data_IF_746256384426
#
_entry.id   IF_746256384426
#
_cell.length_a   1.000
_cell.length_b   1.000
_cell.length_c   1.000
_cell.angle_alpha   90.00
_cell.angle_beta   90.00
_cell.angle_gamma   90.00
#
_symmetry.space_group_name_H-M   'P 1'
#
loop_
_entity.id
_entity.type
_entity.pdbx_description
1 polymer ?
#
# COMPACT_ATOMS: atom_id res chain seq x y z
N UNK A 1 -9.61 10.28 -2.71
CA UNK A 1 -10.60 9.30 -2.03
C UNK A 1 -10.33 8.29 -0.90
N UNK A 2 -9.02 7.75 -0.67
CA UNK A 2 -9.01 6.94 0.54
C UNK A 2 -8.73 7.23 1.59
N UNK A 3 -7.94 8.17 1.62
CA UNK A 3 -8.30 9.35 3.36
C UNK A 3 -9.57 9.55 3.37
N UNK A 4 -10.48 9.46 2.71
CA UNK A 4 -11.86 9.76 3.53
C UNK A 4 -12.62 8.40 4.50
N UNK A 5 -12.41 7.34 3.57
CA UNK A 5 -13.04 6.24 4.42
C UNK A 5 -12.11 5.99 5.36
N UNK A 6 -10.65 5.82 5.45
CA UNK A 6 -9.80 5.60 6.80
C UNK A 6 -9.89 6.75 7.59
N UNK A 7 -10.09 8.29 6.91
CA UNK A 7 -10.89 9.14 7.85
C UNK A 7 -11.85 8.84 9.01
N UNK A 8 -12.75 8.33 8.57
CA UNK A 8 -14.49 7.93 8.94
C UNK A 8 -13.99 6.67 10.26
N UNK A 9 -13.15 5.92 9.94
CA UNK A 9 -12.85 4.84 10.88
C UNK A 9 -11.94 5.30 12.17
N UNK A 10 -10.95 6.20 11.80
CA UNK A 10 -10.26 7.01 12.64
C UNK A 10 -11.16 7.81 13.61
N UNK A 11 -11.80 8.77 13.10
CA UNK A 11 -13.08 9.31 13.64
C UNK A 11 -14.10 8.19 14.45
N UNK A 12 -14.42 7.29 14.47
CA UNK A 12 -15.53 6.22 14.82
C UNK A 12 -14.64 5.90 15.94
N UNK A 13 -13.47 5.30 16.22
CA UNK A 13 -12.41 4.58 17.04
C UNK A 13 -12.11 5.53 18.03
N UNK A 14 -12.02 7.11 17.77
CA UNK A 14 -11.37 8.16 18.62
C UNK A 14 -12.74 8.27 19.53
N UNK A 15 -14.20 8.51 18.92
CA UNK A 15 -15.29 8.62 19.52
C UNK A 15 -15.60 7.56 20.16
N UNK A 16 -15.18 6.40 20.03
CA UNK A 16 -15.34 5.64 21.04
C UNK A 16 -13.87 5.19 22.18
N UNK A 17 -13.56 6.25 22.31
CA UNK A 17 -12.30 6.49 23.55
C UNK A 17 -11.37 5.39 23.07
N UNK A 18 -11.10 4.96 21.75
CA UNK A 18 -10.20 4.11 21.29
C UNK A 18 -8.90 4.60 20.58
N UNK A 19 -8.43 5.99 20.90
CA UNK A 19 -7.51 6.44 20.32
C UNK A 19 -6.01 5.66 20.48
N UNK A 20 -5.58 4.74 21.42
CA UNK A 20 -4.65 4.09 21.29
C UNK A 20 -4.73 3.37 20.16
N UNK A 21 -5.75 2.44 19.50
CA UNK A 21 -5.96 1.36 18.95
C UNK A 21 -6.26 2.57 16.87
N UNK A 22 -6.44 3.41 17.18
CA UNK A 22 -6.15 4.06 16.22
C UNK A 22 -5.16 4.59 15.54
N UNK A 23 -4.09 4.77 16.86
CA UNK A 23 -2.45 4.77 16.62
C UNK A 23 -2.06 3.81 16.01
N UNK A 24 -2.44 2.28 16.76
CA UNK A 24 -2.07 0.83 16.20
C UNK A 24 -2.30 0.75 14.97
N UNK A 25 -3.70 1.03 14.64
CA UNK A 25 -4.01 0.55 12.99
C UNK A 25 -3.79 1.53 12.04
N UNK A 26 -3.74 2.78 12.63
CA UNK A 26 -2.69 4.36 11.13
C UNK A 26 -1.45 3.65 10.84
N UNK A 27 -0.75 3.41 12.00
CA UNK A 27 0.41 2.71 11.78
C UNK A 27 0.44 1.51 11.01
N UNK A 28 0.05 0.53 11.21
CA UNK A 28 0.25 -0.97 10.28
C UNK A 28 -0.98 -0.57 9.07
N UNK A 29 -1.55 0.15 8.74
CA UNK A 29 -1.97 0.73 7.21
C UNK A 29 -0.74 1.55 7.12
N UNK A 30 -0.55 2.22 7.54
CA UNK A 30 0.86 3.20 6.82
C UNK A 30 1.76 2.12 6.32
N UNK A 31 2.17 1.44 6.89
CA UNK A 31 3.05 0.24 6.58
C UNK A 31 3.00 -0.53 6.16
N UNK A 32 1.78 -1.07 5.58
CA UNK A 32 1.29 -1.67 4.34
C UNK A 32 0.63 -0.50 3.26
N UNK A 33 0.32 0.09 3.31
CA UNK A 33 0.44 1.12 2.08
C UNK A 33 1.85 1.52 1.98
N UNK A 34 2.97 2.10 2.64
CA UNK A 34 4.15 1.95 2.33
C UNK A 34 4.86 0.95 1.46
N UNK A 35 4.47 -0.35 2.12
CA UNK A 35 5.30 -1.56 1.17
C UNK A 35 4.52 -1.91 -0.14
N UNK A 36 3.06 -1.46 -0.39
CA UNK A 36 1.97 -1.45 -1.37
C UNK A 36 2.96 -0.15 -2.62
N UNK A 37 2.88 0.85 -1.98
CA UNK A 37 3.66 1.75 -2.62
C UNK A 37 5.40 1.83 -3.49
N UNK A 38 6.08 1.01 -2.67
CA UNK A 38 7.18 0.40 -2.68
C UNK A 38 7.34 -0.55 -4.03
N UNK A 39 6.24 -1.78 -4.17
CA UNK A 39 5.99 -1.92 -5.09
C UNK A 39 5.54 -1.89 -6.19
N UNK A 40 4.56 -0.41 -6.30
CA UNK A 40 4.44 0.00 -7.63
C UNK A 40 5.89 0.67 -8.32
N UNK A 41 6.79 0.95 -7.14
CA UNK A 41 8.04 1.57 -8.16
C UNK A 41 7.62 2.52 -8.94
N UNK A 42 7.27 3.72 -8.75
CA UNK A 42 6.87 4.73 -9.18
C UNK A 42 6.30 4.03 -10.96
N UNK A 43 4.94 3.46 -10.67
CA UNK A 43 4.23 2.59 -11.41
C UNK A 43 3.04 3.46 -12.32
N UNK A 44 2.61 4.60 -11.23
CA UNK A 44 2.09 5.61 -12.54
C UNK A 44 2.68 6.35 -13.29
N UNK A 45 3.65 6.82 -12.75
CA UNK A 45 4.75 7.68 -13.46
C UNK A 45 5.71 6.89 -14.65
N UNK A 46 6.16 6.00 -14.66
CA UNK A 46 6.66 5.03 -15.54
C UNK A 46 6.24 4.38 -16.55
N UNK A 47 4.85 3.93 -16.57
CA UNK A 47 4.00 3.27 -17.22
C UNK A 47 3.51 4.02 -17.82
N UNK A 48 2.88 5.43 -17.58
CA UNK A 48 2.39 6.46 -18.41
C UNK A 48 3.62 7.06 -19.46
N UNK A 49 5.26 6.88 -18.79
CA UNK A 49 6.40 7.55 -19.81
C UNK A 49 6.75 6.32 -20.99
N UNK A 50 6.30 4.97 -20.68
CA UNK A 50 6.61 3.82 -21.61
C UNK A 50 5.35 4.03 -22.30
N UNK A 51 4.27 4.04 -22.19
CA UNK A 51 3.24 4.33 -23.12
C UNK A 51 3.58 5.01 -24.03
N UNK A 52 3.69 6.13 -23.39
CA UNK A 52 4.11 7.59 -24.70
C UNK A 52 5.62 7.35 -25.54
N UNK A 53 6.26 6.56 -24.72
CA UNK A 53 7.35 6.26 -25.70
C UNK A 53 6.97 4.78 -26.69
N UNK A 54 5.46 4.15 -26.93
CA UNK A 54 5.34 2.77 -27.47
C UNK A 54 5.68 1.79 -27.01
N UNK A 55 6.72 2.04 -26.04
CA UNK A 55 7.59 1.02 -25.49
C UNK A 55 6.73 -0.26 -24.56
N UNK A 56 5.79 0.34 -23.77
CA UNK A 56 4.98 -0.71 -22.74
C UNK A 56 5.22 -1.73 -22.98
N UNK A 57 4.67 -2.38 -24.06
CA UNK A 57 4.58 -3.65 -24.16
C UNK A 57 5.60 -4.80 -24.48
N UNK A 58 6.62 -3.98 -25.00
CA UNK A 58 8.52 -5.10 -24.52
C UNK A 58 9.12 -4.67 -23.00
N UNK A 59 8.58 -4.26 -22.21
CA UNK A 59 8.87 -3.50 -21.07
C UNK A 59 8.16 -4.22 -20.01
N UNK A 60 6.81 -4.16 -19.92
CA UNK A 60 6.27 -4.25 -18.85
C UNK A 60 6.53 -5.44 -18.24
N UNK A 61 6.58 -6.58 -18.70
CA UNK A 61 6.83 -8.52 -18.11
C UNK A 61 7.72 -7.95 -17.29
N UNK A 62 9.45 -7.25 -18.22
CA UNK A 62 10.76 -7.22 -16.86
C UNK A 62 10.24 -6.21 -15.89
N UNK A 63 9.66 -5.02 -16.18
CA UNK A 63 9.17 -3.76 -15.12
C UNK A 63 8.08 -4.28 -14.08
N UNK A 64 7.38 -5.58 -14.04
CA UNK A 64 7.01 -6.13 -13.14
C UNK A 64 7.96 -6.99 -12.45
N UNK A 65 8.76 -7.64 -13.15
CA UNK A 65 9.79 -8.55 -11.98
C UNK A 65 10.37 -7.29 -11.38
N UNK A 66 11.33 -6.02 -11.85
CA UNK A 66 12.23 -5.29 -11.35
C UNK A 66 11.42 -4.99 -10.31
N UNK A 67 9.99 -4.22 -10.02
CA UNK A 67 9.51 -3.96 -9.34
C UNK A 67 8.93 -4.90 -7.68
N UNK A 68 9.12 -6.54 -8.15
CA UNK A 68 8.94 -7.08 -7.18
C UNK A 68 10.13 -7.38 -6.50
N UNK A 69 11.68 -6.79 -7.53
CA UNK A 69 12.56 -7.08 -6.80
C UNK A 69 12.85 -6.24 -5.54
N UNK A 70 12.70 -5.01 -6.34
CA UNK A 70 12.93 -3.74 -5.37
C UNK A 70 12.15 -3.60 -4.05
N UNK A 71 10.92 -4.02 -4.52
CA UNK A 71 9.73 -4.44 -3.47
C UNK A 71 10.04 -5.75 -2.17
N UNK A 72 10.60 -6.28 -2.17
CA UNK A 72 11.21 -6.95 -1.54
C UNK A 72 12.62 -7.43 -0.67
N UNK A 73 13.31 -5.61 -1.21
CA UNK A 73 14.26 -5.04 -0.37
C UNK A 73 13.74 -4.50 0.24
N UNK A 74 12.54 -3.53 -0.04
CA UNK A 74 11.77 -2.72 1.26
C UNK A 74 11.34 -3.27 2.45
N UNK A 75 10.93 -5.00 1.96
CA UNK A 75 10.05 -5.85 3.14
C UNK A 75 11.39 -6.46 4.20
N UNK A 76 12.41 -7.14 3.29
CA UNK A 76 13.73 -7.26 3.92
C UNK A 76 14.19 -6.00 4.97
N UNK A 77 14.12 -5.53 4.40
CA UNK A 77 14.56 -3.51 5.48
C UNK A 77 13.22 -3.37 6.19
N UNK A 78 11.75 -3.34 6.26
CA UNK A 78 10.98 -3.32 7.21
C UNK A 78 10.98 -4.38 8.19
N UNK A 79 11.03 -5.30 7.71
CA UNK A 79 10.93 -7.19 8.88
C UNK A 79 12.04 -6.82 9.26
N UNK A 80 13.26 -6.98 8.98
CA UNK A 80 14.31 -6.78 9.81
C UNK A 80 14.78 -5.46 10.37
N UNK A 81 14.78 -4.74 10.30
CA UNK A 81 15.35 -3.31 10.41
C UNK A 81 13.72 -2.16 11.47
N UNK A 82 13.46 -2.18 11.16
CA UNK A 82 12.08 -1.82 12.10
C UNK A 82 11.57 -2.26 13.20
N UNK A 83 11.67 -3.94 13.80
CA UNK A 83 11.35 -3.99 14.94
C UNK A 83 12.94 -3.61 16.06
N UNK A 84 14.12 -3.16 15.34
CA UNK A 84 15.50 -3.35 16.28
C UNK A 84 15.24 -1.91 16.80
N UNK A 85 14.41 -1.24 16.14
CA UNK A 85 13.99 0.24 16.52
C UNK A 85 12.34 0.92 17.09
N UNK A 86 11.49 -0.06 16.89
CA UNK A 86 9.99 -0.16 17.09
C UNK A 86 9.31 -1.51 17.80
N UNK A 87 9.73 -1.65 19.01
CA UNK A 87 9.26 -2.83 19.24
C UNK A 87 7.52 -3.03 19.66
N UNK A 88 6.58 -2.99 18.37
CA UNK A 88 5.27 -3.81 18.46
C UNK A 88 5.01 -4.68 17.45
N UNK A 89 4.70 -5.55 18.64
CA UNK A 89 4.09 -7.03 17.95
C UNK A 89 2.87 -6.94 17.10
N UNK A 90 1.90 -6.17 17.14
CA UNK A 90 1.25 -6.01 16.07
C UNK A 90 1.29 -5.65 15.08
N UNK A 91 2.11 -4.88 14.99
CA UNK A 91 3.20 -3.93 13.45
C UNK A 91 3.44 -5.42 13.45
N UNK A 92 4.71 -5.98 13.98
CA UNK A 92 5.55 -6.86 13.56
C UNK A 92 4.70 -7.94 12.54
N UNK A 93 3.71 -8.86 13.27
CA UNK A 93 3.28 -9.86 12.63
C UNK A 93 2.19 -9.10 11.66
N UNK A 94 2.04 -7.78 11.39
CA UNK A 94 1.28 -6.92 10.53
C UNK A 94 2.70 -7.54 8.71
N UNK A 95 3.81 -6.70 9.37
CA UNK A 95 4.23 -6.92 8.40
C UNK A 95 5.06 -8.20 7.65
N UNK A 96 5.14 -8.97 8.81
CA UNK A 96 5.46 -10.76 8.37
C UNK A 96 4.40 -11.12 7.26
N UNK A 97 3.37 -10.88 7.38
CA UNK A 97 2.13 -11.48 6.40
C UNK A 97 2.13 -10.59 5.21
N UNK A 98 2.65 -9.33 5.12
CA UNK A 98 2.60 -8.47 4.10
C UNK A 98 3.39 -8.77 2.95
N UNK A 99 4.12 -9.84 2.73
CA UNK A 99 4.82 -10.38 1.26
C UNK A 99 4.11 -10.27 0.66
N UNK A 100 2.97 -10.80 0.17
CA UNK A 100 1.94 -11.09 -0.62
C UNK A 100 1.54 -9.62 -1.20
N UNK A 101 1.52 -8.77 -0.43
CA UNK A 101 1.68 -6.83 -1.24
C UNK A 101 2.87 -6.74 -1.97
N UNK A 102 4.10 -7.22 -1.73
CA UNK A 102 5.11 -7.00 -2.73
C UNK A 102 4.88 -7.78 -4.21
N UNK A 103 3.97 -8.73 -4.60
CA UNK A 103 3.96 -9.15 -5.64
C UNK A 103 2.95 -8.94 -6.02
N UNK A 104 2.05 -8.64 -5.70
CA UNK A 104 0.33 -7.77 -6.06
C UNK A 104 0.30 -6.49 -6.24
N UNK A 105 1.43 -5.56 -5.41
CA UNK A 105 2.17 -4.46 -5.92
C UNK A 105 2.40 -3.82 -6.95
N UNK A 106 2.98 -4.96 -7.40
CA UNK A 106 3.89 -4.92 -8.82
C UNK A 106 2.99 -5.09 -9.92
N UNK A 107 2.22 -5.25 -10.10
CA UNK A 107 1.02 -5.80 -11.06
C UNK A 107 0.09 -4.26 -10.90
N UNK A 108 0.25 -3.39 -10.03
CA UNK A 108 -0.42 -2.53 -10.16
C UNK A 108 -0.20 -1.48 -11.83
N UNK A 109 -1.24 -1.38 -12.82
CA UNK A 109 -1.29 -0.83 -13.70
C UNK A 109 -1.78 0.68 -13.97
N UNK A 110 -2.05 1.32 -12.78
CA UNK A 110 -2.99 2.58 -12.76
C UNK A 110 -2.23 3.49 -13.83
N UNK A 111 -0.97 3.95 -14.03
CA UNK A 111 -0.35 4.39 -15.02
C UNK A 111 -0.33 4.09 -16.24
N UNK A 112 -0.64 3.28 -16.85
CA UNK A 112 -1.99 2.77 -18.32
C UNK A 112 -3.26 2.74 -18.30
N UNK A 113 -3.38 2.74 -17.31
CA UNK A 113 -5.15 3.54 -17.23
C UNK A 113 -5.16 4.74 -17.29
N UNK A 114 -4.44 5.75 -16.57
CA UNK A 114 -4.11 7.08 -16.94
C UNK A 114 -4.14 7.81 -18.16
N UNK A 115 -2.92 6.54 -19.09
CA UNK A 115 -2.33 7.33 -20.22
C UNK A 115 -3.68 6.95 -21.65
N UNK A 116 -4.42 6.13 -20.77
CA UNK A 116 -5.65 5.81 -21.65
C UNK A 116 -6.84 6.67 -21.36
N UNK A 117 -6.84 7.36 -20.05
CA UNK A 117 -8.06 8.44 -19.83
C UNK A 117 -9.25 7.47 -19.12
N UNK A 118 -8.54 6.33 -18.51
CA UNK A 118 -9.73 5.91 -17.87
C UNK A 118 -9.48 5.66 -16.00
N UNK A 119 -8.83 7.01 -15.72
CA UNK A 119 -8.70 7.33 -14.45
C UNK A 119 -10.32 7.77 -13.56
N UNK A 120 -10.73 8.13 -14.50
CA UNK A 120 -12.19 8.19 -13.58
C UNK A 120 -13.14 7.25 -13.38
N UNK A 121 -12.82 5.96 -13.43
CA UNK A 121 -13.71 4.82 -13.77
C UNK A 121 -12.90 4.40 -12.69
N UNK A 122 -11.45 4.20 -13.01
CA UNK A 122 -10.60 3.34 -11.75
C UNK A 122 -10.51 3.85 -10.01
N UNK A 123 -10.29 5.31 -9.87
CA UNK A 123 -10.36 5.96 -9.07
C UNK A 123 -10.77 5.97 -7.87
N UNK A 124 -12.48 5.48 -8.07
CA UNK A 124 -12.92 5.36 -6.86
C UNK A 124 -12.73 3.74 -6.56
N UNK A 125 -11.73 3.24 -7.10
CA UNK A 125 -11.75 1.76 -6.62
C UNK A 125 -10.49 1.57 -5.95
N UNK A 126 -9.44 2.44 -6.22
CA UNK A 126 -7.99 2.64 -5.76
C UNK A 126 -8.02 2.77 -4.42
N UNK A 127 -9.16 3.79 -3.48
CA UNK A 127 -9.55 3.28 -2.07
C UNK A 127 -9.89 2.05 -1.60
N UNK A 128 -10.33 0.99 -2.11
CA UNK A 128 -10.70 -0.37 -1.64
C UNK A 128 -9.47 -0.61 -0.16
N UNK A 129 -8.78 -1.16 -0.42
CA UNK A 129 -7.89 -1.74 0.09
C UNK A 129 -8.05 -1.05 1.84
N UNK A 130 -8.14 0.74 2.24
CA UNK A 130 -8.17 1.13 3.41
C UNK A 130 -10.09 0.53 4.11
N UNK A 131 -11.04 0.84 2.51
CA UNK A 131 -11.95 0.02 2.69
C UNK A 131 -12.44 -1.00 3.75
N UNK A 132 -12.07 -2.15 2.90
CA UNK A 132 -11.97 -3.38 3.47
C UNK A 132 -11.31 -3.46 4.88
N UNK A 133 -10.49 -2.97 5.17
CA UNK A 133 -9.68 -2.63 6.56
C UNK A 133 -10.86 -1.86 7.31
N UNK A 134 -11.33 -0.60 6.94
CA UNK A 134 -12.62 -0.32 7.61
C UNK A 134 -13.77 -1.03 7.75
N UNK A 135 -14.18 -1.74 7.29
CA UNK A 135 -15.35 -3.04 7.01
C UNK A 135 -14.88 -3.75 8.21
N UNK A 136 -13.72 -4.35 8.05
CA UNK A 136 -13.41 -5.39 9.34
C UNK A 136 -13.09 -5.07 10.46
N UNK A 137 -12.16 -3.84 11.05
CA UNK A 137 -12.63 -2.99 12.12
C UNK A 137 -13.63 -2.67 13.02
N UNK A 138 -14.61 -2.30 12.21
CA UNK A 138 -16.40 -2.52 12.52
C UNK A 138 -16.74 -3.29 12.87
N UNK A 139 -17.11 -4.33 12.21
CA UNK A 139 -17.43 -5.60 12.04
C UNK A 139 -16.88 -6.30 13.42
N UNK A 140 -15.53 -6.47 13.83
CA UNK A 140 -15.08 -6.58 15.22
C UNK A 140 -15.62 -6.25 16.36
N UNK A 141 -15.27 -4.64 16.13
CA UNK A 141 -16.26 -3.78 16.95
C UNK A 141 -17.51 -4.41 17.40
N UNK A 142 -18.00 -4.48 16.91
CA UNK A 142 -19.82 -5.03 17.01
C UNK A 142 -19.93 -6.33 17.56
N UNK A 143 -19.13 -7.75 17.08
CA UNK A 143 -19.21 -8.57 17.32
C UNK A 143 -18.64 -8.85 18.83
N UNK A 144 -18.18 -7.94 19.66
CA UNK A 144 -17.83 -7.52 21.27
C UNK A 144 -16.26 -8.86 20.90
N UNK A 145 -15.43 -8.56 20.35
CA UNK A 145 -14.00 -9.41 20.29
C UNK A 145 -13.14 -8.84 20.63
N UNK A 146 -13.39 -7.49 20.72
CA UNK A 146 -12.30 -6.39 21.53
C UNK A 146 -11.72 -6.09 22.64
N UNK A 147 -12.21 -7.29 23.25
CA UNK A 147 -11.97 -7.30 25.02
C UNK A 147 -10.83 -8.38 25.37
N UNK A 148 -10.33 -9.13 24.62
CA UNK A 148 -8.80 -9.68 24.73
C UNK A 148 -8.34 -10.42 23.75
N UNK A 149 -8.08 -9.80 23.00
CA UNK A 149 -6.94 -9.77 21.64
C UNK A 149 -7.35 -8.65 20.48
N UNK A 150 -6.34 -7.52 20.57
CA UNK A 150 -6.30 -6.75 19.66
C UNK A 150 -6.76 -7.34 18.17
N UNK A 151 -7.24 -6.68 17.66
CA UNK A 151 -7.66 -6.90 16.22
C UNK A 151 -6.67 -7.62 15.57
N UNK A 152 -6.81 -9.07 14.81
CA UNK A 152 -6.03 -10.31 14.11
C UNK A 152 -5.63 -9.11 13.27
N UNK A 153 -4.21 -8.76 14.15
CA UNK A 153 -2.96 -8.11 12.51
C UNK A 153 -2.77 -9.22 11.41
N UNK A 154 -3.14 -10.29 10.95
CA UNK A 154 -3.06 -10.93 10.06
C UNK A 154 -4.25 -11.04 9.09
N UNK A 155 -5.72 -10.53 10.15
CA UNK A 155 -6.89 -10.50 9.30
C UNK A 155 -6.74 -9.15 8.69
N UNK A 156 -6.41 -8.00 8.96
CA UNK A 156 -5.85 -6.49 8.63
C UNK A 156 -5.23 -6.86 7.21
N UNK A 157 -4.23 -7.51 7.37
CA UNK A 157 -3.24 -7.87 5.99
C UNK A 157 -4.05 -8.32 4.98
N UNK A 158 -5.15 -9.06 5.53
CA UNK A 158 -5.84 -10.28 4.69
C UNK A 158 -6.62 -8.93 4.07
N UNK A 159 -7.56 -8.19 4.66
CA UNK A 159 -8.52 -7.09 3.95
C UNK A 159 -7.84 -6.21 3.31
N UNK A 160 -6.67 -5.60 3.85
CA UNK A 160 -5.93 -5.02 2.80
C UNK A 160 -5.52 -5.29 1.64
N UNK A 161 -5.03 -6.67 1.36
CA UNK A 161 -4.51 -7.63 -0.14
C UNK A 161 -5.69 -7.71 0.09
N UNK A 162 -7.20 -8.10 0.12
CA UNK A 162 -8.02 -8.34 -0.90
C UNK A 162 -8.75 -6.98 -1.72
N UNK A 163 -8.85 -5.88 -0.55
CA UNK A 163 -9.55 -4.62 -1.47
C UNK A 163 -8.52 -4.52 -2.68
N UNK A 164 -6.92 -4.36 -2.09
CA UNK A 164 -6.20 -4.00 -3.33
C UNK A 164 -6.52 -5.25 -4.19
N UNK A 165 -6.73 -6.49 -4.44
CA UNK A 165 -6.21 -7.19 -5.49
C UNK A 165 -7.61 -6.89 -6.36
N UNK A 166 -8.81 -6.88 -5.08
CA UNK A 166 -10.27 -6.07 -6.12
C UNK A 166 -9.68 -4.64 -6.67
N UNK A 167 -8.76 -3.94 -6.60
CA UNK A 167 -9.01 -2.71 -7.03
C UNK A 167 -7.85 -3.08 -8.45
N UNK A 168 -6.71 -4.01 -8.34
CA UNK A 168 -6.08 -4.80 -9.63
C UNK A 168 -7.14 -4.96 -10.70
N UNK A 169 -8.34 -6.20 -10.23
CA UNK A 169 -9.05 -6.87 -11.17
C UNK A 169 -9.69 -5.33 -11.84
N UNK A 170 -9.93 -4.70 -11.02
CA UNK A 170 -10.72 -3.55 -11.94
C UNK A 170 -9.84 -2.95 -12.58
N UNK A 171 -8.74 -2.87 -12.56
CA UNK A 171 -7.77 -2.09 -13.17
C UNK A 171 -7.43 -2.80 -14.68
N UNK A 172 -6.88 -4.11 -14.42
CA UNK A 172 -6.78 -5.30 -15.34
C UNK A 172 -8.31 -5.09 -16.37
N UNK A 173 -9.65 -5.49 -15.76
CA UNK A 173 -10.29 -5.22 -17.04
C UNK A 173 -10.88 -4.22 -17.61
N UNK A 174 -10.44 -2.94 -16.93
CA UNK A 174 -10.66 -2.29 -17.59
C UNK A 174 -9.63 -1.42 -18.83
N UNK A 175 -8.58 -2.22 -18.80
CA UNK A 175 -7.17 -2.22 -19.32
C UNK A 175 -7.08 -3.52 -20.76
N UNK A 176 -7.97 -4.09 -20.55
CA UNK A 176 -8.12 -5.35 -20.87
C UNK A 176 -7.87 -5.28 -22.75
N UNK A 177 -8.56 -4.62 -23.43
CA UNK A 177 -8.17 -4.46 -24.90
C UNK A 177 -6.40 -4.16 -24.82
N UNK A 178 -5.55 -3.35 -24.23
CA UNK A 178 -4.34 -3.43 -24.72
C UNK A 178 -3.54 -4.53 -24.33
N UNK A 179 -4.11 -5.66 -23.02
CA UNK A 179 -3.43 -7.06 -23.40
C UNK A 179 -3.67 -7.98 -24.26
N UNK A 180 -4.80 -7.66 -24.82
CA UNK A 180 -5.60 -8.86 -25.99
C UNK A 180 -4.76 -8.77 -26.77
N UNK A 181 -4.18 -7.37 -27.41
CA UNK A 181 -3.74 -7.65 -28.61
C UNK A 181 -1.96 -7.20 -28.57
N UNK A 182 -1.73 -7.47 -27.48
CA UNK A 182 0.45 -6.84 -27.11
C UNK A 182 0.89 -8.37 -26.81
N UNK A 183 1.68 -8.55 -27.65
CA UNK A 183 2.33 -9.56 -27.11
C UNK A 183 3.58 -9.33 -26.00
N UNK A 184 3.21 -9.77 -25.21
CA UNK A 184 3.97 -9.55 -23.57
C UNK A 184 5.73 -9.96 -23.95
N UNK A 185 6.87 -9.00 -23.82
CA UNK A 185 8.20 -9.92 -23.32
C UNK A 185 8.79 -9.31 -22.48
N UNK A 186 9.13 -10.77 -21.74
CA UNK A 186 10.02 -11.26 -20.71
C UNK A 186 11.45 -10.40 -20.90
N UNK A 187 12.12 -9.84 -20.17
CA UNK A 187 13.34 -9.82 -19.73
C UNK A 187 14.16 -8.79 -20.86
N UNK A 188 13.28 -7.68 -21.82
CA UNK A 188 13.73 -7.08 -22.24
C UNK A 188 14.17 -5.53 -21.40
N UNK A 189 15.26 -5.05 -22.29
CA UNK A 189 15.26 -3.97 -21.64
C UNK A 189 16.37 -3.67 -20.04
N UNK A 190 16.42 -4.89 -19.76
CA UNK A 190 16.77 -5.02 -18.37
C UNK A 190 17.74 -3.88 -17.87
N UNK A 191 18.46 -2.96 -18.03
CA UNK A 191 19.95 -2.30 -17.68
C UNK A 191 18.74 -1.19 -17.35
N UNK A 192 18.42 -0.76 -18.51
CA UNK A 192 17.64 0.38 -18.40
C UNK A 192 16.30 0.80 -17.43
N UNK A 193 15.53 -0.86 -17.00
CA UNK A 193 14.75 -0.35 -15.86
C UNK A 193 14.87 -1.07 -15.04
N UNK A 194 16.08 -1.91 -14.30
CA UNK A 194 16.70 -1.72 -13.37
C UNK A 194 17.05 -0.43 -12.86
N UNK A 195 17.77 0.43 -13.55
CA UNK A 195 18.28 1.94 -13.30
C UNK A 195 16.97 2.55 -12.92
N UNK A 196 16.23 3.05 -14.31
CA UNK A 196 14.79 3.80 -14.01
C UNK A 196 14.52 3.49 -12.70
N UNK A 197 13.60 1.79 -12.63
CA UNK A 197 12.91 1.67 -11.57
C UNK A 197 13.71 2.14 -9.88
N UNK A 198 15.30 1.50 -10.22
CA UNK A 198 16.19 2.07 -9.13
C UNK A 198 15.42 3.69 -8.55
N UNK A 199 16.55 4.31 -9.74
CA UNK A 199 16.00 5.32 -9.25
C UNK A 199 14.82 5.96 -8.97
N UNK A 200 13.84 6.11 -9.52
CA UNK A 200 12.53 6.40 -9.06
C UNK A 200 12.18 5.51 -7.66
N UNK A 201 12.45 4.34 -7.38
CA UNK A 201 12.30 3.67 -5.85
C UNK A 201 13.20 4.42 -5.41
N UNK A 202 14.75 4.72 -4.96
CA UNK A 202 14.87 5.35 -4.02
C UNK A 202 14.24 6.58 -4.05
N UNK A 203 14.14 7.95 -4.79
CA UNK A 203 13.69 8.84 -4.47
C UNK A 203 12.13 9.12 -4.04
N UNK A 204 11.25 8.15 -4.58
CA UNK A 204 10.13 8.31 -4.37
C UNK A 204 9.88 7.36 -2.41
N UNK A 205 10.98 6.09 -2.33
CA UNK A 205 10.79 5.71 -1.38
C UNK A 205 11.16 6.51 0.22
N UNK A 206 12.11 7.57 -0.19
CA UNK A 206 12.75 8.56 0.56
C UNK A 206 11.30 9.65 0.94
N UNK A 207 10.69 9.86 0.20
CA UNK A 207 9.75 10.61 -0.17
C UNK A 207 7.96 10.29 0.74
N UNK A 208 8.21 9.28 0.70
CA UNK A 208 6.27 8.55 0.90
C UNK A 208 7.17 7.95 2.75
N UNK A 209 8.13 7.56 2.76
CA UNK A 209 8.51 6.64 4.32
C UNK A 209 8.16 8.11 5.39
N UNK A 210 9.03 9.16 4.99
CA UNK A 210 8.47 10.13 5.92
C UNK A 210 7.24 10.47 6.52
N UNK A 211 6.45 10.65 5.78
CA UNK A 211 4.98 10.75 6.33
C UNK A 211 4.51 9.48 6.86
N UNK A 212 5.05 8.36 6.35
CA UNK A 212 4.10 6.98 7.07
C UNK A 212 5.16 6.28 8.32
N UNK A 213 6.11 6.73 8.92
CA UNK A 213 7.42 6.71 9.92
C UNK A 213 6.82 7.75 10.92
N UNK A 214 6.38 8.67 10.34
CA UNK A 214 6.13 9.67 11.72
C UNK A 214 5.20 9.14 12.50
N UNK A 215 4.21 8.51 12.36
CA UNK A 215 3.35 8.24 13.61
C UNK A 215 4.19 7.40 14.80
N UNK A 216 5.46 6.73 14.27
CA UNK A 216 5.94 5.90 14.66
C UNK A 216 6.82 6.41 15.69
N UNK A 217 7.05 7.94 15.03
CA UNK A 217 8.27 8.70 15.86
C UNK A 217 7.43 9.08 17.54
N UNK A 218 5.71 9.38 16.62
CA UNK A 218 5.20 10.25 17.48
C UNK A 218 5.16 9.19 18.75
N UNK A 219 4.46 7.96 18.36
CA UNK A 219 4.43 7.17 19.34
C UNK A 219 5.73 6.45 20.12
N UNK A 220 6.74 6.44 19.69
CA UNK A 220 7.72 6.36 20.71
C UNK A 220 8.16 7.20 21.34
N UNK A 221 7.92 8.89 21.43
CA UNK A 221 8.36 9.92 21.86
C UNK A 221 7.43 10.35 23.40
N UNK A 222 5.92 10.15 22.86
CA UNK A 222 4.78 10.56 23.15
C UNK A 222 3.46 9.97 23.57
N UNK A 223 3.76 8.65 23.45
CA UNK A 223 3.00 7.76 23.58
C UNK A 223 1.92 7.21 22.30
N UNK A 224 1.04 6.07 22.71
CA UNK A 224 -0.30 6.08 21.71
C UNK A 224 -0.90 6.64 21.51
N UNK A 225 -1.46 7.32 22.70
CA UNK A 225 -2.69 7.99 22.58
C UNK A 225 -2.45 9.15 21.66
N UNK A 226 -1.14 10.12 22.04
CA UNK A 226 -0.84 11.37 21.53
C UNK A 226 -0.42 10.97 19.59
N UNK A 227 -0.03 9.58 19.20
CA UNK A 227 -0.09 9.02 18.28
C UNK A 227 -1.26 8.98 17.24
N UNK A 228 -2.22 8.47 18.33
CA UNK A 228 -3.79 8.36 17.91
C UNK A 228 -4.43 9.59 17.45
N UNK A 229 -4.19 10.49 18.10
CA UNK A 229 -4.72 12.29 18.43
C UNK A 229 -3.89 12.13 16.85
N UNK A 230 -2.95 12.50 16.93
CA UNK A 230 -1.77 12.75 15.42
C UNK A 230 -2.22 12.42 14.16
N UNK A 231 -2.61 10.84 14.39
CA UNK A 231 -3.36 10.39 12.85
C UNK A 231 -4.44 10.88 12.63
N UNK A 232 -5.04 11.05 13.83
CA UNK A 232 -6.31 12.20 13.25
C UNK A 232 -6.43 12.99 12.65
N UNK A 233 -5.14 13.91 13.70
CA UNK A 233 -5.13 15.45 13.01
C UNK A 233 -4.35 15.61 11.40
N UNK A 234 -3.38 14.22 11.35
CA UNK A 234 -2.89 14.12 9.69
C UNK A 234 -4.08 13.68 9.12
N UNK A 235 -5.25 12.76 9.36
CA UNK A 235 -6.05 12.89 8.33
C UNK A 235 -7.19 13.48 7.91
N UNK A 236 -7.19 15.08 8.53
CA UNK A 236 -7.55 16.51 7.89
C UNK A 236 -6.86 17.08 6.93
#
# INVERSE_FOLDING_TARGET
>A
MGQGVFFLLTLFLAYKGLTPDVANISIAIGVLSLIQWCADGGGVFLLGRYCAKNILSEVIGTLYIVRIFYSLVVFVVLFYILPLFYHNDFLHECIKYSFILCVFGAANISGLADFLGKNKIIGPFASLPWLFVSIYIIWEYYIGNITNNQYSSVAIVISYTTGFVISLLVQYSVCWHFFEKTKIKLFSYKKLIFNEVGGFFFSYFLSQSYARLLPILVDMYLGKATAGLFAIAKTF
#
